data_IF_636746640852
#
_entry.id   IF_636746640852
#
_cell.length_a   1.000
_cell.length_b   1.000
_cell.length_c   1.000
_cell.angle_alpha   90.00
_cell.angle_beta   90.00
_cell.angle_gamma   90.00
#
_symmetry.space_group_name_H-M   'P 1'
#
loop_
_entity.id
_entity.type
_entity.pdbx_description
1 polymer ?
#
# COMPACT_ATOMS: atom_id res chain seq x y z
N UNK A 1 -10.59 1.82 -13.65
CA UNK A 1 -9.43 1.53 -13.82
C UNK A 1 -9.07 -0.19 -14.28
N UNK A 2 -10.25 -0.71 -13.68
CA UNK A 2 -10.61 -1.89 -14.13
C UNK A 2 -10.31 -2.58 -14.96
N UNK A 3 -11.24 -1.92 -16.35
CA UNK A 3 -10.85 -2.22 -17.83
C UNK A 3 -9.79 -2.47 -18.32
N UNK A 4 -8.90 -1.62 -18.15
CA UNK A 4 -7.36 -1.51 -18.42
C UNK A 4 -6.39 -2.22 -17.43
N UNK A 5 -6.89 -3.00 -16.45
CA UNK A 5 -5.92 -4.16 -15.59
C UNK A 5 -6.45 -5.31 -15.97
N UNK A 6 -7.80 -5.63 -16.44
CA UNK A 6 -8.33 -6.98 -17.00
C UNK A 6 -8.00 -6.96 -18.61
N UNK A 7 -7.23 -6.14 -19.37
CA UNK A 7 -6.56 -6.03 -20.75
C UNK A 7 -5.40 -7.72 -20.43
N UNK A 8 -5.23 -7.93 -21.73
CA UNK A 8 -4.24 -9.45 -22.01
C UNK A 8 -3.41 -8.53 -21.87
N UNK A 9 -1.64 -9.00 -21.68
CA UNK A 9 -0.58 -8.61 -21.62
C UNK A 9 -0.15 -7.71 -22.75
N UNK A 10 -0.81 -8.18 -24.20
CA UNK A 10 -0.27 -7.45 -25.26
C UNK A 10 -0.91 -6.54 -25.62
N UNK A 11 -3.01 -6.52 -24.90
CA UNK A 11 -3.22 -4.78 -25.37
C UNK A 11 -2.94 -3.85 -24.56
N UNK A 12 -2.55 -4.45 -23.33
CA UNK A 12 -2.08 -3.69 -22.07
C UNK A 12 -0.68 -3.41 -22.50
N UNK A 13 0.29 -3.67 -22.82
CA UNK A 13 1.51 -3.20 -23.62
C UNK A 13 1.38 -2.24 -24.43
N UNK A 14 0.74 -2.63 -25.65
CA UNK A 14 0.25 -1.72 -26.98
C UNK A 14 -0.35 -0.05 -25.86
N UNK A 15 -1.18 -0.70 -25.09
CA UNK A 15 -1.98 0.63 -24.62
C UNK A 15 -0.67 1.91 -23.69
N UNK A 16 0.05 1.10 -22.96
CA UNK A 16 0.95 1.65 -22.62
C UNK A 16 2.18 2.53 -23.03
N UNK A 17 2.36 1.77 -24.27
CA UNK A 17 3.54 2.27 -25.26
C UNK A 17 3.16 3.18 -26.02
N UNK A 18 1.71 3.22 -26.35
CA UNK A 18 1.11 4.79 -27.17
C UNK A 18 0.86 5.89 -25.95
N UNK A 19 0.27 5.35 -24.84
CA UNK A 19 0.48 6.27 -24.04
C UNK A 19 1.50 7.19 -23.38
N UNK A 20 2.94 6.28 -22.76
CA UNK A 20 4.00 6.30 -22.83
C UNK A 20 4.52 7.63 -23.86
N UNK A 21 4.58 7.67 -25.33
CA UNK A 21 4.76 8.30 -27.03
C UNK A 21 4.15 9.15 -26.06
N UNK A 22 2.98 9.84 -25.87
CA UNK A 22 2.08 10.75 -26.00
C UNK A 22 2.52 11.80 -24.96
N UNK A 23 3.00 11.01 -23.85
CA UNK A 23 3.46 11.95 -22.75
C UNK A 23 4.89 11.92 -22.62
N UNK A 24 5.89 11.76 -23.85
CA UNK A 24 7.46 11.73 -23.42
C UNK A 24 8.09 11.01 -22.60
N UNK A 25 7.19 9.74 -22.20
CA UNK A 25 7.57 8.65 -20.64
C UNK A 25 8.38 7.82 -21.54
N UNK A 26 9.24 7.13 -20.83
CA UNK A 26 9.42 5.39 -21.14
C UNK A 26 7.94 4.82 -21.14
N UNK A 27 7.56 3.89 -21.72
CA UNK A 27 6.65 3.11 -21.01
C UNK A 27 6.27 2.14 -20.18
N UNK A 28 7.27 1.67 -19.46
CA UNK A 28 7.39 1.31 -17.97
C UNK A 28 6.93 2.29 -17.03
N UNK A 29 7.23 3.68 -16.87
CA UNK A 29 7.09 4.73 -16.23
C UNK A 29 5.34 4.66 -16.50
N UNK A 30 4.75 5.13 -17.09
CA UNK A 30 3.24 4.58 -17.41
C UNK A 30 2.80 3.57 -16.82
N UNK A 31 3.15 2.27 -17.23
CA UNK A 31 2.63 0.88 -16.87
C UNK A 31 3.01 0.92 -14.81
N UNK A 32 3.75 1.55 -14.60
CA UNK A 32 4.45 1.45 -12.72
C UNK A 32 3.12 2.48 -12.53
N UNK A 33 2.83 3.66 -12.75
CA UNK A 33 2.31 4.42 -12.73
C UNK A 33 0.59 4.09 -12.20
N UNK A 34 0.62 3.50 -13.51
CA UNK A 34 -1.15 2.86 -13.90
C UNK A 34 -1.13 1.65 -12.61
N UNK A 35 -0.47 0.50 -12.54
CA UNK A 35 -0.36 0.09 -11.23
C UNK A 35 -0.41 0.78 -9.43
N UNK A 36 0.27 1.24 -9.27
CA UNK A 36 0.37 2.58 -8.51
C UNK A 36 -1.09 3.20 -8.28
N UNK A 37 -1.81 3.82 -8.93
CA UNK A 37 -3.08 4.23 -9.25
C UNK A 37 -3.88 3.25 -8.86
N UNK A 38 -4.11 2.25 -9.69
CA UNK A 38 -5.19 1.32 -9.62
C UNK A 38 -5.00 0.36 -8.03
N UNK A 39 -3.91 0.43 -7.78
CA UNK A 39 -3.57 -0.58 -6.14
C UNK A 39 -4.17 0.88 -4.98
N UNK A 40 -3.88 1.64 -5.24
CA UNK A 40 -4.55 3.25 -4.23
C UNK A 40 -6.16 3.15 -4.59
N UNK A 41 -6.59 2.58 -5.47
CA UNK A 41 -8.02 2.99 -5.89
C UNK A 41 -8.71 1.95 -5.10
N UNK A 42 -8.18 0.41 -5.18
CA UNK A 42 -8.45 -0.62 -4.43
C UNK A 42 -8.71 -0.20 -3.31
N UNK A 43 -7.40 0.10 -2.81
CA UNK A 43 -7.55 -0.50 -1.02
C UNK A 43 -8.61 0.84 -1.01
N UNK A 44 -8.36 1.93 -1.02
CA UNK A 44 -9.40 3.32 -0.32
C UNK A 44 -11.22 2.92 -1.33
N UNK A 45 -11.17 2.37 -1.96
CA UNK A 45 -12.62 1.97 -2.31
C UNK A 45 -13.56 0.90 -0.94
N UNK A 46 -12.17 0.18 -0.76
CA UNK A 46 -12.81 -0.67 0.43
C UNK A 46 -13.34 -0.08 1.38
N UNK A 47 -14.14 -0.40 2.15
CA UNK A 47 -15.23 0.15 2.72
C UNK A 47 -14.31 -0.70 4.03
N UNK A 48 -13.70 -1.40 4.19
CA UNK A 48 -12.81 -2.26 5.90
C UNK A 48 -12.09 -1.20 5.71
N UNK A 49 -11.06 -0.76 4.25
CA UNK A 49 -9.59 -0.85 4.65
C UNK A 49 -9.43 0.93 4.67
N UNK A 50 -11.03 1.61 3.86
CA UNK A 50 -10.70 3.26 3.76
C UNK A 50 -10.25 4.08 4.76
N UNK A 51 -10.96 3.55 6.05
CA UNK A 51 -11.25 4.23 7.40
C UNK A 51 -9.93 4.08 8.09
N UNK A 52 -9.29 2.83 8.03
CA UNK A 52 -8.03 2.50 8.48
C UNK A 52 -6.70 2.61 7.95
N UNK A 53 -6.31 3.13 6.76
CA UNK A 53 -5.21 2.96 6.42
C UNK A 53 -4.89 4.74 5.86
N UNK A 54 -4.19 4.96 6.10
CA UNK A 54 -3.30 6.29 5.57
C UNK A 54 -2.58 6.24 4.96
N UNK A 55 -2.53 7.27 3.47
CA UNK A 55 -1.86 7.58 1.97
C UNK A 55 -0.87 8.20 3.22
N UNK A 56 0.33 8.04 2.64
CA UNK A 56 1.48 8.90 3.61
C UNK A 56 2.64 8.99 2.32
N UNK A 57 3.89 9.78 2.67
CA UNK A 57 5.49 9.39 2.27
C UNK A 57 5.57 10.14 0.55
N UNK A 58 6.26 9.57 0.17
CA UNK A 58 6.76 10.86 -1.41
C UNK A 58 5.80 10.50 -2.32
N UNK A 59 5.21 9.27 -2.36
CA UNK A 59 4.35 9.02 -3.45
C UNK A 59 2.78 9.94 -2.98
N UNK A 60 2.39 10.08 -1.85
CA UNK A 60 1.28 11.00 -1.28
C UNK A 60 1.48 12.76 -1.83
N UNK A 61 2.76 12.66 -1.57
CA UNK A 61 3.02 14.63 -1.97
C UNK A 61 3.26 14.86 -3.86
N UNK A 62 3.92 13.53 -4.46
CA UNK A 62 3.12 13.88 -5.97
C UNK A 62 1.86 13.59 -6.36
N UNK A 63 1.20 12.75 -5.74
CA UNK A 63 -0.33 12.09 -6.33
C UNK A 63 -1.15 13.01 -5.54
N UNK A 64 -1.35 13.61 -4.31
CA UNK A 64 -2.12 14.46 -3.66
C UNK A 64 -2.65 15.85 -3.43
N UNK A 65 -0.73 16.11 -3.74
CA UNK A 65 -0.76 17.44 -3.37
C UNK A 65 0.09 17.83 -4.14
N UNK A 66 0.71 17.12 -5.02
CA UNK A 66 1.03 17.68 -6.29
C UNK A 66 2.37 18.25 -5.91
N UNK A 67 3.25 18.49 -5.53
CA UNK A 67 4.13 19.47 -4.15
C UNK A 67 5.41 18.79 -5.12
N UNK A 68 5.89 17.67 -5.32
CA UNK A 68 7.00 17.41 -6.28
C UNK A 68 6.60 16.28 -7.63
N UNK A 69 7.30 16.43 -8.84
CA UNK A 69 7.34 16.13 -9.63
C UNK A 69 8.41 15.17 -9.67
N UNK A 70 8.15 14.02 -9.48
CA UNK A 70 9.12 12.98 -9.44
C UNK A 70 8.13 11.16 -9.48
N UNK A 71 8.50 10.26 -10.61
CA UNK A 71 8.31 9.12 -10.42
C UNK A 71 8.38 8.53 -8.98
N UNK A 72 7.54 7.61 -8.26
CA UNK A 72 7.38 7.33 -6.92
C UNK A 72 7.09 6.00 -7.43
N UNK A 73 7.22 4.54 -7.17
CA UNK A 73 6.72 3.47 -7.39
C UNK A 73 6.40 2.95 -6.16
N UNK A 74 6.85 3.25 -4.76
CA UNK A 74 6.12 2.30 -3.90
C UNK A 74 5.05 3.48 -3.15
N UNK A 75 4.77 2.40 -2.53
CA UNK A 75 3.02 3.02 -1.80
C UNK A 75 3.02 2.81 -0.32
N UNK A 76 3.65 4.19 0.25
CA UNK A 76 3.42 4.21 2.18
C UNK A 76 2.04 4.31 2.91
N UNK A 77 1.74 3.48 3.73
CA UNK A 77 0.63 3.30 4.22
C UNK A 77 1.11 3.47 5.86
N UNK A 78 -0.16 3.91 6.34
CA UNK A 78 -0.16 4.10 8.04
C UNK A 78 -1.16 2.91 8.06
N UNK A 79 -1.09 1.87 9.00
CA UNK A 79 -2.27 1.36 9.49
C UNK A 79 -3.27 1.56 10.54
N UNK A 80 -4.21 1.58 10.98
CA UNK A 80 -4.92 2.49 12.22
C UNK A 80 -4.15 0.99 13.15
N UNK A 81 -3.71 1.70 14.56
CA UNK A 81 -2.98 0.92 15.19
C UNK A 81 -4.40 0.36 16.09
N UNK A 82 -5.46 1.19 16.05
CA UNK A 82 -7.12 0.56 16.90
C UNK A 82 -7.67 -0.77 16.36
N UNK A 83 -6.83 -1.41 15.34
CA UNK A 83 -6.90 -2.77 14.52
C UNK A 83 -6.02 -3.45 15.18
N UNK A 84 -4.70 -3.13 15.73
CA UNK A 84 -4.01 -3.96 16.73
C UNK A 84 -4.37 -3.96 18.37
N UNK A 85 -5.47 -3.34 18.82
CA UNK A 85 -5.87 -3.45 19.79
C UNK A 85 -5.52 -1.87 20.76
N UNK A 86 -4.71 -0.87 19.95
CA UNK A 86 -4.20 0.47 20.75
C UNK A 86 -5.16 1.88 19.88
N UNK A 87 -5.54 2.60 20.81
CA UNK A 87 -6.50 3.70 20.18
C UNK A 87 -6.76 3.81 21.68
N UNK A 88 -7.96 4.49 21.05
CA UNK A 88 -9.10 5.52 22.07
C UNK A 88 -9.62 5.02 23.06
N UNK A 89 -8.74 5.52 24.08
CA UNK A 89 -8.89 4.55 26.08
C UNK A 89 -8.09 3.77 26.40
N UNK A 90 -7.26 3.53 25.00
CA UNK A 90 -5.48 3.33 25.46
C UNK A 90 -4.52 3.93 25.99
N UNK A 91 -3.98 3.62 26.98
CA UNK A 91 -2.79 4.73 27.33
C UNK A 91 -1.80 4.98 26.31
N UNK A 92 -1.23 5.47 25.65
CA UNK A 92 -0.84 6.20 24.78
C UNK A 92 0.98 5.61 25.21
N UNK A 93 1.22 4.40 24.42
CA UNK A 93 2.79 3.90 25.17
C UNK A 93 3.87 4.79 25.28
N UNK A 94 4.28 6.07 24.58
CA UNK A 94 5.40 6.90 24.65
C UNK A 94 4.92 7.62 25.59
N UNK A 95 3.63 7.90 26.34
CA UNK A 95 3.48 8.49 27.34
C UNK A 95 3.52 8.01 29.04
N UNK A 96 3.29 6.51 28.69
CA UNK A 96 3.59 5.67 29.91
C UNK A 96 4.86 5.29 29.99
N UNK A 97 5.95 4.96 29.02
CA UNK A 97 7.09 4.52 29.25
C UNK A 97 8.24 5.27 30.10
N UNK A 98 8.33 5.38 30.74
CA UNK A 98 10.03 6.10 31.32
C UNK A 98 11.30 5.58 30.52
N UNK A 99 11.40 4.80 30.06
CA UNK A 99 12.65 4.10 29.81
C UNK A 99 12.29 4.05 28.10
N UNK A 100 13.76 3.77 27.80
CA UNK A 100 14.08 3.91 26.45
C UNK A 100 13.80 2.25 25.44
N UNK A 101 14.54 1.24 27.10
CA UNK A 101 14.63 -0.16 26.81
C UNK A 101 13.16 -0.29 27.11
N UNK A 102 11.88 0.31 27.67
CA UNK A 102 10.46 -0.39 27.82
C UNK A 102 10.05 -0.14 26.35
N UNK A 103 10.20 1.02 25.61
CA UNK A 103 9.85 1.71 24.24
C UNK A 103 10.22 0.52 23.01
N UNK A 104 11.46 0.17 23.19
CA UNK A 104 12.09 -0.65 22.41
C UNK A 104 11.25 -2.37 22.76
N UNK A 105 11.74 -2.58 23.48
CA UNK A 105 10.75 -4.39 23.74
C UNK A 105 8.78 -3.76 23.25
N UNK A 106 8.56 -2.79 23.49
CA UNK A 106 6.68 -2.10 23.06
C UNK A 106 7.25 -2.27 21.74
N UNK A 107 8.38 -1.72 20.89
CA UNK A 107 8.32 -1.50 19.53
C UNK A 107 8.43 -2.79 18.94
N UNK A 108 9.39 -3.86 19.57
CA UNK A 108 9.98 -5.64 19.26
C UNK A 108 8.44 -5.72 18.55
N UNK A 109 7.53 -5.78 20.03
CA UNK A 109 6.42 -6.49 20.16
C UNK A 109 4.95 -6.43 19.24
N UNK A 110 4.75 -4.41 19.23
CA UNK A 110 4.00 -3.73 18.38
C UNK A 110 4.61 -4.42 16.64
N UNK A 111 5.34 -4.51 16.27
CA UNK A 111 6.39 -4.31 14.74
C UNK A 111 5.70 -6.25 15.10
N UNK A 112 5.70 -7.28 15.44
CA UNK A 112 5.18 -8.33 15.70
C UNK A 112 3.77 -8.57 15.69
N UNK A 113 3.30 -7.99 16.05
CA UNK A 113 1.31 -8.00 16.34
C UNK A 113 1.51 -7.15 14.74
N UNK A 114 1.60 -6.22 14.26
CA UNK A 114 1.58 -5.42 13.39
C UNK A 114 1.80 -6.71 11.84
N UNK A 115 2.91 -7.46 11.76
CA UNK A 115 3.52 -8.32 10.69
C UNK A 115 2.20 -9.64 11.19
N UNK A 116 1.84 -9.86 11.67
CA UNK A 116 0.82 -10.79 12.45
C UNK A 116 -0.47 -10.39 11.48
N UNK A 117 -1.22 -9.59 11.56
CA UNK A 117 -2.34 -8.51 11.14
C UNK A 117 -2.42 -8.54 10.03
N UNK A 118 -0.85 -7.90 9.15
CA UNK A 118 -0.82 -8.05 7.57
C UNK A 118 -0.92 -9.18 7.11
N UNK A 119 0.00 -10.55 7.67
CA UNK A 119 0.00 -11.77 7.11
C UNK A 119 -1.50 -12.09 6.93
N UNK A 120 -2.07 -12.40 7.95
CA UNK A 120 -3.26 -13.04 8.94
C UNK A 120 -4.35 -12.21 8.22
N UNK A 121 -4.72 -11.18 8.20
CA UNK A 121 -5.97 -10.29 7.67
C UNK A 121 -5.86 -9.73 6.94
N UNK A 122 -4.45 -8.29 6.68
CA UNK A 122 -4.37 -7.75 5.73
C UNK A 122 -4.40 -8.21 4.30
N UNK A 123 -3.26 -9.34 3.96
CA UNK A 123 -2.69 -9.51 3.01
C UNK A 123 -4.11 -10.64 2.39
N UNK A 124 -4.96 -11.51 2.77
CA UNK A 124 -6.25 -12.09 2.53
C UNK A 124 -7.24 -10.42 2.09
N UNK A 125 -7.21 -9.85 2.56
CA UNK A 125 -8.41 -8.66 2.36
C UNK A 125 -7.71 -8.01 1.15
N UNK A 126 -6.70 -7.52 0.92
CA UNK A 126 -6.09 -7.29 -0.84
C UNK A 126 -6.42 -8.18 -1.72
N UNK A 127 -6.10 -9.44 -1.27
CA UNK A 127 -6.04 -10.23 -1.99
C UNK A 127 -7.38 -10.62 -2.94
N UNK A 128 -8.48 -10.49 -2.17
CA UNK A 128 -10.18 -10.39 -1.87
C UNK A 128 -10.31 -9.15 -3.35
N UNK A 129 -9.95 -7.84 -2.83
CA UNK A 129 -9.59 -6.90 -3.53
C UNK A 129 -9.24 -6.97 -5.10
N UNK A 130 -8.10 -7.32 -5.33
CA UNK A 130 -7.60 -7.57 -6.49
C UNK A 130 -7.82 -8.63 -7.36
N UNK A 131 -8.75 -9.49 -6.48
CA UNK A 131 -9.23 -11.29 -7.79
C UNK A 131 -9.86 -10.87 -8.52
N UNK A 132 -10.31 -9.46 -9.33
CA UNK A 132 -11.06 -9.36 -10.55
C UNK A 132 -9.78 -9.94 -11.25
N UNK A 133 -8.49 -9.07 -10.93
CA UNK A 133 -7.79 -9.27 -12.28
C UNK A 133 -6.54 -9.98 -11.89
N UNK A 134 -6.59 -10.80 -13.19
CA UNK A 134 -5.66 -11.99 -13.18
C UNK A 134 -4.51 -11.77 -13.07
N UNK A 135 -3.84 -10.46 -13.69
CA UNK A 135 -2.37 -10.04 -13.82
C UNK A 135 -1.71 -9.71 -12.47
N UNK A 136 -2.13 -9.79 -12.01
CA UNK A 136 -1.62 -9.27 -10.45
C UNK A 136 -1.74 -10.40 -9.62
N UNK A 137 -0.13 -10.46 -8.61
CA UNK A 137 -0.28 -11.55 -7.64
C UNK A 137 0.61 -10.65 -6.23
N UNK A 138 -0.32 -11.52 -5.33
CA UNK A 138 -0.12 -10.33 -4.31
C UNK A 138 0.16 -11.36 -2.66
N UNK A 139 1.42 -11.38 -2.43
CA UNK A 139 1.78 -11.71 -1.42
C UNK A 139 2.68 -10.97 -0.05
N UNK A 140 3.33 -11.80 0.96
CA UNK A 140 4.30 -10.66 1.83
C UNK A 140 5.50 -11.58 1.78
N UNK A 141 6.95 -10.72 1.26
CA UNK A 141 8.04 -10.98 1.46
C UNK A 141 8.48 -11.95 2.64
N UNK A 142 9.29 -12.85 2.49
CA UNK A 142 9.87 -13.40 3.94
C UNK A 142 10.78 -12.63 4.32
N UNK A 143 11.07 -11.76 3.92
CA UNK A 143 12.52 -10.86 4.20
C UNK A 143 11.66 -9.68 5.23
N UNK A 144 10.44 -9.05 4.74
CA UNK A 144 9.79 -7.88 5.12
C UNK A 144 8.11 -8.69 5.29
N UNK A 145 7.90 -8.96 6.35
CA UNK A 145 7.05 -9.44 6.68
C UNK A 145 5.79 -7.88 6.94
N UNK A 146 6.38 -6.50 7.01
CA UNK A 146 5.65 -5.95 6.70
C UNK A 146 5.10 -4.73 5.86
N UNK A 147 5.64 -5.49 4.00
CA UNK A 147 5.77 -5.33 2.86
C UNK A 147 4.36 -6.58 2.57
N UNK A 148 3.56 -5.80 1.42
CA UNK A 148 2.91 -6.22 0.57
C UNK A 148 2.92 -5.94 -1.19
N UNK A 149 3.64 -6.61 -1.55
CA UNK A 149 3.92 -7.02 -2.98
C UNK A 149 2.72 -7.16 -3.95
N UNK A 150 3.13 -6.54 -5.12
CA UNK A 150 1.77 -6.77 -5.54
C UNK A 150 2.31 -6.33 -7.27
#
# INVERSE_FOLDING_TARGET
MDNVANLSSHERSDLFEQTAANLGLHQAIAEKDFWVCWSLMKLFESSELAGNLVFKGGTSLSKAHHLIDRFSEDIDLVLNWELLGYGKGAKNPWQTMESNTQLDKFNDEFNKQAANYIGKTLLPTVQNLVSSCQAVHVDVPREDPHVIAI
#
